data_IF_374751279086
#
_entry.id   IF_374751279086
#
_cell.length_a   1.000
_cell.length_b   1.000
_cell.length_c   1.000
_cell.angle_alpha   90.00
_cell.angle_beta   90.00
_cell.angle_gamma   90.00
#
_symmetry.space_group_name_H-M   'P 1'
#
loop_
_entity.id
_entity.type
_entity.pdbx_description
1 polymer ?
#
# COMPACT_ATOMS: atom_id res chain seq x y z
N UNK A 1 4.76 -15.85 -40.73
CA UNK A 1 3.84 -16.31 -39.67
C UNK A 1 4.75 -16.81 -38.29
N UNK A 2 4.79 -15.43 -37.90
CA UNK A 2 6.14 -15.36 -36.68
C UNK A 2 5.76 -14.58 -34.98
N UNK A 3 4.66 -14.29 -35.13
CA UNK A 3 3.61 -13.04 -34.68
C UNK A 3 2.17 -13.19 -33.62
N UNK A 4 2.28 -14.73 -33.21
CA UNK A 4 1.22 -14.77 -32.42
C UNK A 4 1.20 -15.69 -31.34
N UNK A 5 2.54 -15.57 -30.68
CA UNK A 5 2.91 -16.94 -29.16
C UNK A 5 2.99 -16.34 -28.19
N UNK A 6 3.01 -15.05 -27.93
CA UNK A 6 3.06 -14.10 -26.64
C UNK A 6 2.36 -13.60 -25.51
N UNK A 7 0.67 -14.08 -25.68
CA UNK A 7 -0.10 -13.42 -24.95
C UNK A 7 -0.59 -14.33 -23.77
N UNK A 8 0.23 -15.91 -23.84
CA UNK A 8 -0.35 -16.04 -21.82
C UNK A 8 1.35 -16.76 -21.96
N UNK A 9 2.30 -16.47 -20.62
CA UNK A 9 3.26 -17.09 -20.41
C UNK A 9 2.96 -18.06 -19.34
N UNK A 10 2.37 -19.12 -20.02
CA UNK A 10 1.56 -20.77 -19.01
C UNK A 10 1.38 -21.36 -19.79
N UNK A 11 2.07 -22.03 -21.48
CA UNK A 11 2.50 -23.37 -21.61
C UNK A 11 3.03 -24.25 -20.99
N UNK A 12 3.89 -23.82 -20.23
CA UNK A 12 4.71 -24.32 -19.09
C UNK A 12 3.85 -25.19 -18.22
N UNK A 13 3.09 -24.39 -17.73
CA UNK A 13 2.40 -24.56 -16.37
C UNK A 13 1.34 -25.45 -16.59
N UNK A 14 0.15 -25.32 -17.97
CA UNK A 14 -0.78 -26.17 -17.91
C UNK A 14 0.22 -27.88 -18.43
N UNK A 15 1.48 -27.73 -18.84
CA UNK A 15 1.85 -29.38 -19.33
C UNK A 15 2.42 -29.81 -18.49
N UNK A 16 3.12 -28.67 -17.03
CA UNK A 16 3.65 -29.87 -15.87
C UNK A 16 2.73 -30.03 -14.94
N UNK A 17 1.05 -29.19 -14.84
CA UNK A 17 0.29 -29.97 -14.06
C UNK A 17 -0.31 -31.18 -14.92
N UNK A 18 -0.37 -31.42 -16.51
CA UNK A 18 -0.90 -32.81 -17.27
C UNK A 18 0.16 -33.70 -16.59
N UNK A 19 1.05 -33.05 -17.01
CA UNK A 19 2.35 -34.42 -16.25
C UNK A 19 2.47 -35.30 -14.84
N UNK A 20 2.35 -34.14 -13.88
CA UNK A 20 2.03 -34.63 -12.55
C UNK A 20 0.93 -35.60 -12.23
N UNK A 21 -0.21 -34.68 -13.39
CA UNK A 21 -1.89 -35.29 -12.84
C UNK A 21 -1.62 -37.33 -13.71
N UNK A 22 -0.61 -37.04 -14.70
CA UNK A 22 -0.67 -38.33 -15.09
C UNK A 22 0.67 -39.44 -14.64
N UNK A 23 1.59 -38.70 -14.08
CA UNK A 23 2.96 -39.56 -13.48
C UNK A 23 3.19 -39.77 -11.75
N UNK A 24 1.91 -39.02 -11.05
CA UNK A 24 2.92 -38.52 -9.68
C UNK A 24 1.17 -39.63 -9.36
N UNK A 25 1.60 -40.38 -8.29
CA UNK A 25 0.27 -41.43 -7.62
C UNK A 25 0.21 -40.38 -6.00
N UNK A 26 0.82 -39.76 -6.27
CA UNK A 26 0.26 -38.92 -4.69
C UNK A 26 -0.13 -37.56 -4.97
N UNK A 27 0.57 -36.98 -5.75
CA UNK A 27 0.04 -35.57 -6.11
C UNK A 27 -1.18 -35.20 -7.06
N UNK A 28 -1.13 -36.63 -8.20
CA UNK A 28 -2.03 -36.51 -9.23
C UNK A 28 -2.97 -36.45 -9.22
N UNK A 29 -4.55 -36.32 -8.29
CA UNK A 29 -5.23 -36.09 -8.08
C UNK A 29 -5.32 -34.55 -8.05
N UNK A 30 -4.23 -34.01 -6.93
CA UNK A 30 -4.46 -32.46 -6.74
C UNK A 30 -4.02 -31.88 -7.97
N UNK A 31 -2.85 -32.32 -8.21
CA UNK A 31 -2.63 -31.32 -9.88
C UNK A 31 -3.98 -31.42 -11.17
N UNK A 32 -4.92 -32.99 -11.43
CA UNK A 32 -5.80 -32.89 -11.77
C UNK A 32 -7.10 -31.62 -11.27
N UNK A 33 -7.21 -31.83 -10.51
CA UNK A 33 -8.20 -30.87 -9.50
C UNK A 33 -7.88 -29.04 -10.08
N UNK A 34 -6.54 -28.81 -9.67
CA UNK A 34 -5.96 -27.39 -10.03
C UNK A 34 -6.18 -27.22 -11.81
N UNK A 35 -5.46 -28.51 -12.39
CA UNK A 35 -5.73 -28.25 -14.46
C UNK A 35 -7.03 -28.13 -14.62
N UNK A 36 -8.12 -28.48 -14.34
CA UNK A 36 -9.46 -28.56 -14.00
C UNK A 36 -10.41 -26.87 -13.81
N UNK A 37 -9.78 -26.42 -12.55
CA UNK A 37 -10.05 -25.06 -11.84
C UNK A 37 -9.45 -24.35 -12.71
N UNK A 38 -7.98 -24.25 -13.29
CA UNK A 38 -7.63 -23.24 -14.68
C UNK A 38 -8.47 -23.39 -16.01
N UNK A 39 -8.95 -24.19 -16.44
CA UNK A 39 -9.58 -24.49 -17.49
C UNK A 39 -11.14 -24.16 -17.51
N UNK A 40 -11.56 -23.37 -15.89
CA UNK A 40 -12.77 -22.87 -16.19
C UNK A 40 -12.78 -21.48 -16.43
N UNK A 41 -13.72 -20.95 -16.89
CA UNK A 41 -13.95 -19.17 -17.07
C UNK A 41 -14.04 -18.66 -15.88
N UNK A 42 -14.45 -19.16 -14.88
CA UNK A 42 -14.50 -18.43 -13.87
C UNK A 42 -13.39 -17.75 -13.32
N UNK A 43 -12.04 -18.73 -13.34
CA UNK A 43 -10.83 -18.32 -13.14
C UNK A 43 -10.02 -17.28 -14.26
N UNK A 44 -9.92 -17.60 -15.38
CA UNK A 44 -9.63 -16.11 -16.57
C UNK A 44 -10.85 -15.35 -15.95
N UNK A 45 -11.47 -15.27 -15.47
CA UNK A 45 -12.40 -13.80 -15.60
C UNK A 45 -11.62 -13.35 -14.26
N UNK A 46 -11.83 -14.47 -13.09
CA UNK A 46 -11.33 -13.59 -11.91
C UNK A 46 -9.54 -13.13 -12.01
N UNK A 47 -9.14 -13.80 -12.93
CA UNK A 47 -7.40 -13.33 -12.87
C UNK A 47 -7.21 -11.91 -13.26
N UNK A 48 -8.12 -11.72 -14.68
CA UNK A 48 -8.24 -10.64 -15.66
C UNK A 48 -8.76 -9.70 -14.86
N UNK A 49 -9.82 -9.51 -13.76
CA UNK A 49 -10.23 -8.60 -13.28
C UNK A 49 -9.32 -8.57 -11.79
N UNK A 50 -8.56 -9.04 -11.08
CA UNK A 50 -7.66 -8.81 -10.58
C UNK A 50 -6.35 -8.45 -10.79
N UNK A 51 -5.87 -8.81 -11.89
CA UNK A 51 -4.93 -8.22 -12.80
C UNK A 51 -5.14 -6.54 -13.20
N UNK A 52 -6.42 -6.27 -13.66
CA UNK A 52 -6.48 -5.19 -13.81
C UNK A 52 -6.63 -4.29 -12.81
N UNK A 53 -7.51 -4.51 -11.44
CA UNK A 53 -7.77 -3.83 -9.99
C UNK A 53 -6.76 -3.69 -9.46
N UNK A 54 -5.45 -4.71 -9.05
CA UNK A 54 -4.15 -4.92 -8.50
C UNK A 54 -3.32 -4.12 -9.14
N UNK A 55 -3.50 -4.02 -10.52
CA UNK A 55 -2.22 -2.88 -11.19
C UNK A 55 -2.53 -1.31 -10.44
N UNK A 56 -4.08 -0.66 -10.63
CA UNK A 56 -4.13 0.08 -9.40
C UNK A 56 -3.61 0.05 -8.25
N UNK A 57 -4.10 -0.63 -7.69
CA UNK A 57 -3.59 -0.75 -6.07
C UNK A 57 -2.13 -1.25 -5.95
N UNK A 58 -1.12 -1.60 -7.08
CA UNK A 58 0.47 -1.62 -7.44
C UNK A 58 1.01 -0.11 -6.96
N UNK A 59 0.72 0.72 -7.62
CA UNK A 59 0.43 2.15 -7.75
C UNK A 59 0.75 3.12 -6.39
N UNK A 60 -0.47 2.69 -5.62
CA UNK A 60 -0.56 3.03 -4.37
C UNK A 60 0.57 2.00 -3.47
N UNK A 61 0.82 1.46 -3.57
CA UNK A 61 1.22 0.22 -2.78
C UNK A 61 2.56 0.98 -2.63
N UNK A 62 3.66 0.58 -3.44
CA UNK A 62 4.74 0.99 -4.04
C UNK A 62 5.20 2.79 -3.44
N UNK A 63 3.66 3.39 -3.79
CA UNK A 63 4.28 4.74 -3.07
C UNK A 63 4.66 5.17 -1.45
N UNK A 64 3.39 4.24 -1.08
CA UNK A 64 3.32 3.66 0.06
C UNK A 64 4.99 3.39 1.09
N UNK A 65 5.28 2.24 0.48
CA UNK A 65 6.37 1.49 0.70
C UNK A 65 7.70 2.67 0.44
N UNK A 66 7.59 3.64 -0.49
CA UNK A 66 8.77 4.44 -0.84
C UNK A 66 9.54 5.24 0.88
N UNK A 67 10.60 5.64 1.01
CA UNK A 67 11.03 5.90 2.02
C UNK A 67 11.17 7.64 2.47
N UNK A 68 10.88 7.86 1.22
CA UNK A 68 11.03 9.57 0.63
C UNK A 68 9.72 10.23 0.26
N UNK A 69 8.08 9.79 0.48
CA UNK A 69 7.32 10.54 0.08
C UNK A 69 6.85 10.87 1.40
N UNK A 70 6.21 12.20 0.88
CA UNK A 70 5.11 13.21 1.55
C UNK A 70 3.99 13.24 1.52
N UNK A 71 3.22 13.56 2.62
CA UNK A 71 1.79 13.51 2.57
C UNK A 71 1.07 13.78 1.39
N UNK A 72 1.03 14.70 0.89
CA UNK A 72 0.34 15.60 -0.48
C UNK A 72 -0.04 14.45 -1.53
N UNK A 73 1.66 13.62 -1.72
CA UNK A 73 1.65 12.85 -2.52
C UNK A 73 0.86 11.63 -2.35
N UNK A 74 1.18 11.14 -1.04
CA UNK A 74 0.04 10.05 -0.66
C UNK A 74 -1.36 10.22 -0.83
N UNK A 75 -1.92 11.19 -0.46
CA UNK A 75 -3.02 11.42 -0.48
C UNK A 75 -3.69 12.09 -1.90
N UNK A 76 -2.93 12.41 -2.82
CA UNK A 76 -2.80 12.51 -4.20
C UNK A 76 -3.33 11.44 -5.26
N UNK A 77 -2.06 10.27 -4.65
CA UNK A 77 -2.32 8.82 -5.04
C UNK A 77 -3.39 8.12 -4.62
N UNK A 78 -3.55 8.16 -3.33
CA UNK A 78 -4.85 7.66 -2.88
C UNK A 78 -5.98 8.15 -3.93
N UNK A 79 -6.42 9.41 -3.55
CA UNK A 79 -7.34 9.67 -4.34
C UNK A 79 -7.77 9.78 -6.14
N UNK A 80 -6.64 10.05 -6.71
CA UNK A 80 -6.49 8.97 -7.98
C UNK A 80 -7.19 7.92 -8.35
N UNK A 81 -6.31 6.91 -7.22
CA UNK A 81 -6.12 5.44 -7.34
C UNK A 81 -8.25 5.00 -6.84
N UNK A 82 -8.54 5.92 -6.21
CA UNK A 82 -10.08 5.65 -5.54
C UNK A 82 -10.85 5.93 -6.73
N UNK A 83 -10.71 6.98 -7.43
CA UNK A 83 -11.31 7.71 -8.34
C UNK A 83 -11.23 6.94 -9.72
N UNK A 84 -10.06 5.95 -9.88
CA UNK A 84 -9.82 5.10 -11.46
C UNK A 84 -10.25 3.70 -10.77
N UNK A 85 -10.35 3.36 -9.32
CA UNK A 85 -11.38 2.22 -9.15
C UNK A 85 -12.74 1.99 -9.33
N UNK A 86 -13.09 3.60 -8.71
CA UNK A 86 -14.95 3.90 -8.96
C UNK A 86 -15.37 3.75 -10.40
N UNK A 87 -14.53 4.37 -11.19
CA UNK A 87 -14.69 4.32 -12.69
C UNK A 87 -14.46 3.11 -13.20
N UNK A 88 -14.27 2.16 -12.62
CA UNK A 88 -14.17 0.52 -13.08
C UNK A 88 -16.05 -0.11 -13.08
N UNK A 89 -16.26 0.82 -12.45
CA UNK A 89 -17.77 0.30 -11.94
C UNK A 89 -18.88 1.07 -12.77
N UNK A 90 -18.61 0.32 -14.26
CA UNK A 90 -19.44 1.04 -15.20
C UNK A 90 -20.24 -0.05 -16.16
N UNK A 91 -20.85 0.04 -17.32
CA UNK A 91 -21.43 -0.94 -17.84
C UNK A 91 -20.18 -1.45 -18.74
N UNK A 92 -19.60 -0.50 -19.58
CA UNK A 92 -18.73 -0.64 -20.37
C UNK A 92 -17.61 -1.28 -19.70
N UNK A 93 -16.72 -1.51 -18.90
CA UNK A 93 -15.75 -1.53 -18.05
C UNK A 93 -16.15 -3.38 -17.81
N UNK A 94 -17.19 -3.86 -17.53
CA UNK A 94 -17.67 -4.95 -17.49
C UNK A 94 -17.71 -5.50 -18.87
N UNK A 95 -18.55 -5.21 -19.90
CA UNK A 95 -18.99 -5.76 -21.21
C UNK A 95 -17.11 -5.92 -22.33
N UNK A 96 -16.44 -5.12 -21.79
CA UNK A 96 -14.97 -4.98 -22.31
C UNK A 96 -13.97 -6.27 -21.36
N UNK A 97 -13.81 -6.14 -20.14
CA UNK A 97 -13.69 -7.65 -19.31
C UNK A 97 -14.10 -9.05 -19.30
N UNK A 98 -15.51 -8.58 -19.98
CA UNK A 98 -15.95 -10.27 -20.14
C UNK A 98 -15.71 -10.58 -21.51
N UNK A 99 -16.08 -9.93 -22.27
CA UNK A 99 -16.22 -9.79 -24.08
C UNK A 99 -14.17 -10.46 -23.74
N UNK A 100 -13.52 -9.62 -23.30
CA UNK A 100 -12.22 -10.50 -23.58
C UNK A 100 -11.93 -11.50 -22.98
N UNK A 101 -12.87 -11.87 -21.66
CA UNK A 101 -12.66 -12.98 -21.14
C UNK A 101 -13.22 -14.60 -22.12
N UNK A 102 -14.35 -14.39 -22.49
CA UNK A 102 -14.93 -15.27 -23.46
C UNK A 102 -13.92 -15.52 -24.68
N UNK A 103 -13.18 -14.35 -25.22
CA UNK A 103 -12.07 -14.52 -26.33
C UNK A 103 -11.08 -15.44 -26.03
N UNK A 104 -10.50 -15.34 -24.37
CA UNK A 104 -9.45 -16.08 -24.14
C UNK A 104 -9.60 -17.54 -23.70
N UNK A 105 -10.97 -17.89 -23.40
CA UNK A 105 -11.89 -19.19 -23.32
C UNK A 105 -11.79 -19.71 -24.45
N UNK A 106 -12.31 -19.53 -25.34
CA UNK A 106 -12.40 -19.59 -26.55
C UNK A 106 -11.90 -19.98 -27.38
N UNK A 107 -10.43 -19.51 -27.31
CA UNK A 107 -9.25 -19.15 -27.72
C UNK A 107 -8.60 -20.61 -27.59
N UNK A 108 -8.77 -20.84 -25.73
CA UNK A 108 -7.89 -22.30 -24.84
C UNK A 108 -9.08 -23.06 -25.00
N UNK A 109 -9.59 -23.36 -25.29
CA UNK A 109 -10.98 -24.11 -25.73
C UNK A 109 -11.35 -24.60 -24.53
N UNK A 110 -11.28 -23.55 -23.27
CA UNK A 110 -11.88 -23.94 -22.09
C UNK A 110 -13.68 -23.67 -22.25
N UNK A 111 -14.31 -24.16 -20.48
CA UNK A 111 -15.31 -24.49 -20.01
C UNK A 111 -16.03 -22.56 -20.51
N UNK A 112 -17.20 -22.45 -21.18
CA UNK A 112 -17.78 -21.37 -20.94
C UNK A 112 -18.59 -20.77 -19.54
N UNK A 113 -18.80 -19.58 -19.53
CA UNK A 113 -19.54 -19.17 -18.64
C UNK A 113 -20.82 -19.85 -18.21
N UNK A 114 -20.95 -20.16 -16.83
CA UNK A 114 -22.12 -21.01 -16.51
C UNK A 114 -22.82 -20.34 -15.16
N UNK A 115 -24.12 -20.22 -14.76
CA UNK A 115 -24.31 -19.91 -13.51
C UNK A 115 -24.22 -20.92 -12.29
N UNK A 116 -23.90 -20.41 -11.20
CA UNK A 116 -23.21 -21.31 -10.08
C UNK A 116 -25.01 -22.06 -9.74
N UNK A 117 -24.47 -23.16 -9.85
CA UNK A 117 -25.59 -24.21 -9.09
C UNK A 117 -26.40 -23.36 -7.96
N UNK A 118 -27.72 -23.05 -8.14
CA UNK A 118 -28.52 -22.56 -6.77
C UNK A 118 -29.04 -24.13 -6.01
N UNK A 119 -28.62 -23.17 -4.82
CA UNK A 119 -28.97 -24.13 -3.83
C UNK A 119 -30.13 -23.74 -3.45
N UNK A 120 -31.14 -25.42 -3.09
CA UNK A 120 -32.69 -25.17 -2.72
C UNK A 120 -32.20 -24.27 -0.88
N UNK A 121 -33.25 -24.03 -0.67
CA UNK A 121 -33.48 -23.30 0.95
C UNK A 121 -33.58 -24.52 1.62
N UNK A 122 -33.40 -24.43 1.98
CA UNK A 122 -33.63 -25.90 3.20
C UNK A 122 -34.74 -25.47 3.67
N UNK A 123 -36.26 -26.65 3.76
CA UNK A 123 -37.25 -26.75 3.75
C UNK A 123 -37.56 -26.19 5.49
N UNK A 124 -36.69 -25.95 6.44
CA UNK A 124 -37.11 -25.55 8.11
C UNK A 124 -36.78 -24.37 8.04
N UNK A 125 -36.44 -23.58 6.50
CA UNK A 125 -36.19 -21.45 6.79
C UNK A 125 -37.39 -21.08 6.14
N UNK A 126 -38.56 -21.80 5.68
CA UNK A 126 -39.71 -21.15 4.79
C UNK A 126 -39.70 -21.89 3.45
N UNK A 127 -38.47 -22.73 2.84
CA UNK A 127 -38.23 -23.49 1.85
C UNK A 127 -38.54 -22.41 0.14
N UNK A 128 -37.49 -22.73 -0.52
CA UNK A 128 -37.68 -21.73 -1.84
C UNK A 128 -36.43 -21.70 -2.80
N UNK A 129 -36.85 -21.27 -3.94
CA UNK A 129 -35.09 -21.04 -4.42
C UNK A 129 -34.55 -19.51 -4.16
N UNK A 130 -33.40 -19.22 -4.66
CA UNK A 130 -33.12 -17.98 -4.45
C UNK A 130 -33.88 -17.55 -5.63
N UNK A 131 -34.02 -15.97 -5.64
CA UNK A 131 -34.12 -15.24 -6.78
C UNK A 131 -33.29 -15.60 -7.74
N UNK A 132 -33.53 -16.08 -9.13
CA UNK A 132 -32.77 -16.40 -10.25
C UNK A 132 -31.71 -15.06 -10.52
N UNK A 133 -30.38 -15.04 -11.28
CA UNK A 133 -30.01 -14.27 -11.83
C UNK A 133 -31.01 -14.40 -13.32
N UNK A 134 -31.03 -13.59 -14.10
CA UNK A 134 -31.77 -13.10 -15.19
C UNK A 134 -30.60 -13.57 -16.37
N UNK A 135 -29.23 -13.36 -16.37
CA UNK A 135 -28.35 -13.75 -16.94
C UNK A 135 -26.90 -14.09 -16.53
N UNK A 136 -26.41 -15.45 -17.05
CA UNK A 136 -24.66 -15.23 -16.66
C UNK A 136 -23.93 -14.38 -16.80
N UNK A 137 -24.30 -13.30 -17.07
CA UNK A 137 -23.23 -11.95 -17.86
C UNK A 137 -23.49 -10.73 -16.19
N UNK A 138 -25.16 -11.14 -15.89
CA UNK A 138 -25.51 -10.26 -14.61
C UNK A 138 -25.13 -11.09 -13.26
N UNK A 139 -25.16 -12.33 -13.81
CA UNK A 139 -24.40 -12.84 -12.55
C UNK A 139 -23.11 -12.63 -12.26
N UNK A 140 -22.01 -12.43 -13.14
CA UNK A 140 -20.64 -11.87 -12.93
C UNK A 140 -20.35 -10.41 -12.92
N UNK A 141 -21.17 -9.92 -13.21
CA UNK A 141 -21.62 -8.14 -12.77
C UNK A 141 -22.03 -7.84 -11.33
N UNK A 142 -22.93 -8.39 -10.99
CA UNK A 142 -23.90 -8.02 -9.63
C UNK A 142 -22.90 -9.17 -8.65
N UNK A 143 -22.70 -10.07 -8.91
CA UNK A 143 -21.77 -11.21 -7.66
C UNK A 143 -20.58 -11.15 -7.64
N UNK A 144 -19.84 -10.62 -8.10
CA UNK A 144 -18.01 -10.62 -8.53
C UNK A 144 -17.70 -9.23 -8.93
N UNK A 145 -18.00 -8.54 -9.58
CA UNK A 145 -17.12 -6.93 -10.66
C UNK A 145 -17.60 -6.23 -9.42
N UNK A 146 -18.64 -6.02 -8.92
CA UNK A 146 -19.22 -4.73 -7.98
C UNK A 146 -18.65 -4.82 -7.09
N UNK A 147 -18.53 -6.08 -6.02
CA UNK A 147 -18.39 -6.57 -4.73
C UNK A 147 -16.81 -6.20 -4.96
N UNK A 148 -16.17 -6.78 -5.35
CA UNK A 148 -14.45 -6.32 -5.64
C UNK A 148 -13.88 -5.00 -5.86
N UNK A 149 -14.85 -4.17 -6.64
CA UNK A 149 -14.25 -3.09 -6.70
C UNK A 149 -14.92 -1.97 -5.37
N UNK A 150 -16.44 -2.60 -5.09
CA UNK A 150 -16.61 -1.64 -3.67
C UNK A 150 -15.88 -2.15 -2.48
N UNK A 151 -15.34 -3.23 -1.97
CA UNK A 151 -14.82 -3.94 -0.80
C UNK A 151 -13.12 -3.36 -1.00
N UNK A 152 -12.51 -3.42 -1.75
CA UNK A 152 -11.33 -2.50 -2.52
C UNK A 152 -11.51 -1.14 -2.16
N UNK A 153 -12.47 -0.03 -3.10
CA UNK A 153 -12.80 1.01 -2.71
C UNK A 153 -12.71 1.32 -0.97
N UNK A 154 -13.43 0.74 -0.55
CA UNK A 154 -13.83 0.56 1.14
C UNK A 154 -12.58 0.56 2.05
N UNK A 155 -11.77 -0.94 1.53
CA UNK A 155 -10.62 -0.85 1.84
C UNK A 155 -9.50 -0.02 2.31
N UNK A 156 -9.33 0.55 0.81
CA UNK A 156 -8.60 2.19 0.32
C UNK A 156 -8.85 2.76 1.39
N UNK A 157 -10.12 3.14 2.11
CA UNK A 157 -10.88 4.01 2.11
C UNK A 157 -10.83 4.31 3.74
N UNK A 158 -10.82 3.25 4.66
CA UNK A 158 -10.74 2.74 6.05
C UNK A 158 -9.21 2.67 5.90
N UNK A 159 -8.57 2.08 5.54
CA UNK A 159 -6.86 2.06 5.60
C UNK A 159 -6.35 3.18 6.05
N UNK A 160 -6.52 4.13 4.88
CA UNK A 160 -6.19 5.63 4.69
C UNK A 160 -6.82 6.90 5.41
N UNK A 161 -7.98 6.68 6.36
CA UNK A 161 -8.57 7.39 7.06
C UNK A 161 -8.04 8.42 7.56
N UNK A 162 -6.64 8.06 8.23
CA UNK A 162 -5.70 8.67 8.89
C UNK A 162 -5.43 9.69 7.96
N UNK A 163 -4.73 9.28 6.50
CA UNK A 163 -5.03 10.27 5.33
C UNK A 163 -5.44 11.82 5.69
N UNK A 164 -6.45 11.78 6.37
CA UNK A 164 -7.83 12.66 6.25
C UNK A 164 -7.30 14.02 7.96
N UNK A 165 -6.17 13.88 8.64
CA UNK A 165 -6.37 14.35 9.88
C UNK A 165 -6.19 15.92 9.18
N UNK A 166 -7.37 16.27 9.86
CA UNK A 166 -7.12 18.05 9.77
C UNK A 166 -5.94 18.64 9.96
N UNK A 167 -5.22 17.97 11.33
CA UNK A 167 -3.83 18.73 11.48
C UNK A 167 -3.12 18.70 10.08
N UNK A 168 -3.01 17.76 9.74
CA UNK A 168 -1.78 17.16 8.54
C UNK A 168 -2.08 17.86 7.48
N UNK A 169 -3.42 18.03 6.84
CA UNK A 169 -4.17 19.05 6.05
C UNK A 169 -3.86 19.77 6.14
N UNK A 170 -4.23 20.86 7.50
CA UNK A 170 -4.01 22.42 7.65
C UNK A 170 -2.18 22.20 7.47
N UNK A 171 -1.30 21.17 8.40
CA UNK A 171 -0.14 21.10 8.37
C UNK A 171 0.67 21.54 6.99
N UNK A 172 -0.04 20.62 5.80
CA UNK A 172 0.54 20.78 4.25
C UNK A 172 -0.03 22.02 3.64
N UNK A 173 -1.10 22.53 4.44
CA UNK A 173 -1.51 23.72 3.32
C UNK A 173 -0.49 25.10 4.19
N UNK A 174 -0.49 24.76 5.30
CA UNK A 174 0.40 25.88 6.01
C UNK A 174 2.10 26.15 5.13
N UNK A 175 2.54 25.20 4.84
CA UNK A 175 3.56 24.43 4.71
C UNK A 175 3.97 24.85 2.83
N UNK A 176 2.92 24.58 2.59
CA UNK A 176 2.81 24.47 0.77
C UNK A 176 1.54 25.86 0.27
N UNK A 177 1.36 26.54 1.01
CA UNK A 177 0.00 27.47 0.42
C UNK A 177 0.96 28.46 0.52
N UNK A 178 -0.15 29.67 0.17
CA UNK A 178 0.24 31.07 0.64
C UNK A 178 0.37 31.83 1.78
N UNK A 179 0.86 33.07 2.51
CA UNK A 179 0.56 33.63 3.71
C UNK A 179 -1.15 34.01 3.56
N UNK A 180 -1.85 33.74 2.66
CA UNK A 180 -3.34 33.96 3.12
C UNK A 180 -4.42 33.16 3.56
N UNK A 181 -3.82 32.14 4.03
CA UNK A 181 -4.27 30.80 4.74
C UNK A 181 -4.84 30.77 6.28
N UNK A 182 -4.96 32.40 6.78
CA UNK A 182 -4.65 32.29 8.25
C UNK A 182 -6.06 31.69 9.55
N UNK A 183 -6.31 30.55 8.62
CA UNK A 183 -7.21 29.56 9.21
C UNK A 183 -6.88 28.58 9.44
N UNK A 184 -5.96 27.92 8.38
CA UNK A 184 -5.38 26.83 8.59
C UNK A 184 -4.06 26.97 10.11
N UNK A 185 -3.56 28.44 9.60
CA UNK A 185 -2.18 28.67 10.46
C UNK A 185 -2.92 28.70 11.97
N UNK A 186 -3.62 29.36 12.18
CA UNK A 186 -4.37 28.98 13.31
C UNK A 186 -5.17 27.80 13.82
N UNK A 187 -5.08 27.02 13.15
CA UNK A 187 -5.68 25.70 13.31
C UNK A 187 -3.97 24.79 14.05
N UNK A 188 -3.52 25.02 12.82
CA UNK A 188 -1.93 24.37 13.63
C UNK A 188 -1.58 24.96 14.81
N UNK A 189 -1.30 26.24 14.55
CA UNK A 189 -0.55 26.94 16.16
C UNK A 189 -1.62 26.54 17.38
N UNK A 190 -2.56 26.33 17.21
CA UNK A 190 -3.59 25.89 18.62
C UNK A 190 -3.30 24.59 18.69
N UNK A 191 -3.13 23.55 17.73
CA UNK A 191 -2.81 22.04 17.67
C UNK A 191 -1.22 21.84 18.91
N UNK A 192 -0.52 22.95 17.96
CA UNK A 192 0.72 22.21 18.65
C UNK A 192 1.63 23.07 19.98
N UNK A 193 0.33 24.24 20.24
CA UNK A 193 0.78 25.77 20.91
C UNK A 193 1.80 26.34 20.60
N UNK A 194 1.27 26.95 19.56
CA UNK A 194 2.63 28.22 18.98
C UNK A 194 1.93 28.99 18.98
N UNK A 195 2.97 30.34 18.74
CA UNK A 195 2.46 31.54 18.83
C UNK A 195 1.94 31.83 17.23
N UNK A 196 1.03 32.34 16.82
CA UNK A 196 0.21 32.50 15.84
C UNK A 196 0.54 34.02 15.18
N UNK A 197 0.93 35.04 15.93
CA UNK A 197 1.60 35.84 15.17
C UNK A 197 2.91 36.07 14.85
N UNK A 198 3.37 35.39 15.43
CA UNK A 198 4.95 35.36 15.18
C UNK A 198 5.35 34.62 14.16
N UNK A 199 4.02 33.26 13.83
CA UNK A 199 3.84 32.34 12.90
C UNK A 199 3.75 32.72 11.66
N UNK A 200 2.89 33.69 11.39
CA UNK A 200 2.37 34.66 10.42
C UNK A 200 3.33 35.53 9.74
N UNK A 201 4.16 36.04 11.18
CA UNK A 201 4.94 36.72 10.49
C UNK A 201 6.23 36.23 9.71
N UNK A 202 6.67 35.40 10.22
CA UNK A 202 7.68 34.38 9.48
C UNK A 202 7.48 33.85 7.96
N UNK A 203 6.00 33.41 8.04
CA UNK A 203 5.33 32.64 6.89
C UNK A 203 5.56 34.16 5.79
N UNK A 204 4.98 35.34 6.22
CA UNK A 204 5.08 36.56 5.35
C UNK A 204 6.42 37.18 4.54
N UNK A 205 6.90 37.07 5.64
CA UNK A 205 8.92 37.09 5.45
C UNK A 205 9.39 36.07 4.35
N UNK A 206 8.83 35.14 4.10
CA UNK A 206 9.49 33.31 3.80
C UNK A 206 9.10 33.59 2.53
N UNK A 207 7.34 33.63 2.66
CA UNK A 207 6.88 33.32 1.08
C UNK A 207 7.12 34.71 0.53
N UNK A 208 7.30 36.10 0.85
CA UNK A 208 8.02 37.02 -0.36
C UNK A 208 9.30 36.90 -0.62
N UNK A 209 10.21 36.27 0.35
CA UNK A 209 11.91 36.04 -0.04
C UNK A 209 11.95 34.77 -0.68
N UNK A 210 10.79 34.01 -1.00
CA UNK A 210 10.69 32.57 -2.08
C UNK A 210 10.15 33.79 -3.12
N UNK A 211 11.12 33.84 -4.27
CA UNK A 211 10.87 34.50 -5.88
C UNK A 211 9.83 33.29 -6.56
N UNK A 212 10.25 31.65 -6.32
CA UNK A 212 9.34 30.66 -6.81
C UNK A 212 7.80 30.14 -5.95
N UNK A 213 6.66 30.87 -6.64
CA UNK A 213 5.68 30.17 -5.58
C UNK A 213 5.02 29.00 -5.92
N UNK A 214 5.68 28.78 -7.00
CA UNK A 214 5.11 26.97 -7.23
C UNK A 214 6.31 25.78 -6.88
N UNK A 215 6.68 25.81 -5.57
CA UNK A 215 7.31 24.88 -5.07
C UNK A 215 6.78 23.72 -4.80
N UNK A 216 6.88 22.42 -4.20
CA UNK A 216 6.72 21.51 -3.87
C UNK A 216 7.28 21.80 -2.14
N UNK A 217 6.42 21.56 -1.02
CA UNK A 217 7.15 21.54 0.70
C UNK A 217 8.46 21.14 0.31
N UNK A 218 8.39 20.10 -0.16
CA UNK A 218 10.31 19.07 -0.21
C UNK A 218 11.23 20.57 -1.19
N UNK A 219 10.97 21.08 -1.93
CA UNK A 219 11.80 21.94 -2.56
C UNK A 219 12.04 23.28 -1.41
N UNK A 220 11.14 23.66 -0.85
CA UNK A 220 10.74 24.72 0.25
C UNK A 220 12.00 24.35 1.45
N UNK A 221 11.72 23.21 1.58
CA UNK A 221 12.74 22.70 2.83
C UNK A 221 14.01 22.72 2.35
N UNK A 222 14.30 22.28 1.09
CA UNK A 222 15.90 22.67 0.33
C UNK A 222 16.18 23.43 0.53
N UNK A 223 15.41 24.32 0.04
CA UNK A 223 16.17 25.86 0.14
C UNK A 223 16.05 26.44 1.41
N UNK A 224 15.31 25.94 2.62
CA UNK A 224 15.95 26.28 3.82
C UNK A 224 16.75 25.65 4.46
N UNK A 225 17.41 24.30 3.72
CA UNK A 225 18.66 24.11 4.31
C UNK A 225 19.88 24.75 3.70
N UNK A 226 19.90 24.66 2.66
CA UNK A 226 20.56 25.61 1.49
C UNK A 226 21.06 27.12 2.50
N UNK A 227 20.05 27.74 2.32
CA UNK A 227 20.13 29.01 2.48
C UNK A 227 20.42 29.31 4.56
N UNK A 228 20.28 28.02 5.01
CA UNK A 228 20.38 28.38 5.74
C UNK A 228 19.86 29.06 7.44
N UNK A 229 18.49 29.10 6.78
CA UNK A 229 17.63 29.93 7.14
C UNK A 229 16.63 29.38 8.82
N UNK A 230 17.63 28.11 9.35
CA UNK A 230 17.33 28.25 10.79
C UNK A 230 17.41 29.02 12.18
N UNK A 231 18.19 29.65 11.99
CA UNK A 231 17.99 30.74 12.64
C UNK A 231 16.80 32.00 12.24
N UNK A 232 17.30 32.44 11.30
CA UNK A 232 16.15 33.28 10.77
C UNK A 232 14.33 33.10 10.83
N UNK A 233 13.94 31.81 10.49
CA UNK A 233 12.47 31.66 10.76
C UNK A 233 12.46 30.23 11.53
N UNK A 234 12.42 30.39 13.29
CA UNK A 234 13.29 29.14 14.23
C UNK A 234 11.47 28.78 13.91
N UNK A 235 10.52 29.13 13.85
CA UNK A 235 8.89 29.00 14.11
C UNK A 235 8.89 27.69 12.64
N UNK A 236 8.74 27.95 11.29
CA UNK A 236 8.72 27.54 10.38
C UNK A 236 9.70 26.40 10.50
N UNK A 237 11.49 26.35 10.82
CA UNK A 237 11.81 25.49 10.66
C UNK A 237 11.42 23.85 12.02
N UNK A 238 10.95 24.29 12.90
CA UNK A 238 10.49 23.81 13.70
C UNK A 238 9.13 22.76 13.07
N UNK A 239 8.27 23.42 12.28
CA UNK A 239 6.82 23.28 11.77
C UNK A 239 7.75 22.16 10.61
N UNK A 240 8.77 22.29 9.65
CA UNK A 240 9.17 21.59 8.59
C UNK A 240 9.64 20.46 9.19
N UNK A 241 10.29 20.54 10.66
CA UNK A 241 10.69 19.11 10.72
C UNK A 241 10.06 18.39 11.80
N UNK A 242 8.67 18.88 12.21
CA UNK A 242 7.59 18.35 12.53
C UNK A 242 7.06 17.42 11.25
N UNK A 243 6.88 18.09 10.17
CA UNK A 243 6.11 17.05 8.95
C UNK A 243 6.96 16.25 8.38
N UNK A 244 8.22 16.46 8.71
CA UNK A 244 9.15 15.15 7.94
C UNK A 244 9.27 14.50 8.75
N UNK A 245 8.68 14.33 10.39
CA UNK A 245 8.70 13.79 11.40
C UNK A 245 7.86 12.93 11.61
N UNK A 246 6.74 13.20 11.13
CA UNK A 246 5.23 12.29 11.43
C UNK A 246 5.85 11.35 10.67
N UNK A 247 5.69 9.59 10.12
CA UNK A 247 6.01 8.95 9.84
C UNK A 247 4.34 8.48 8.82
N UNK A 248 4.69 9.17 7.56
CA UNK A 248 3.50 8.87 6.52
C UNK A 248 3.21 7.30 6.11
N UNK A 249 4.47 6.63 6.55
CA UNK A 249 3.68 5.26 5.85
C UNK A 249 4.42 4.13 7.24
N UNK A 250 3.59 2.94 6.99
CA UNK A 250 4.09 1.71 8.06
C UNK A 250 5.59 0.88 7.34
N UNK A 251 6.12 1.40 6.44
CA UNK A 251 6.83 0.76 5.71
C UNK A 251 8.29 0.16 6.68
N UNK A 252 8.12 1.36 7.66
CA UNK A 252 9.38 1.10 8.25
C UNK A 252 8.99 0.39 9.55
N UNK A 253 8.45 0.26 10.13
CA UNK A 253 6.98 -0.36 10.59
C UNK A 253 7.31 -1.77 10.62
N UNK A 254 6.89 -1.94 9.02
CA UNK A 254 7.07 -3.38 8.49
C UNK A 254 8.23 -4.15 8.41
N UNK A 255 9.54 -3.37 8.09
CA UNK A 255 10.87 -3.34 8.02
C UNK A 255 11.05 -3.82 9.26
N UNK A 256 10.31 -3.80 10.57
CA UNK A 256 11.13 -3.77 11.81
C UNK A 256 10.32 -5.10 11.90
N UNK A 257 8.74 -5.58 12.14
CA UNK A 257 8.18 -6.42 12.38
C UNK A 257 8.55 -7.72 11.42
N UNK A 258 9.20 -7.43 10.19
CA UNK A 258 9.44 -8.52 9.40
C UNK A 258 10.94 -8.93 9.93
N UNK A 259 11.94 -8.08 10.06
CA UNK A 259 12.98 -8.54 11.25
C UNK A 259 12.79 -9.27 12.19
N UNK A 260 11.76 -8.70 13.01
CA UNK A 260 11.63 -9.02 14.47
C UNK A 260 11.34 -10.79 14.45
N UNK A 261 10.52 -10.71 13.54
CA UNK A 261 9.93 -12.05 12.77
C UNK A 261 10.45 -13.28 12.45
N UNK A 262 11.47 -13.12 11.53
CA UNK A 262 13.11 -13.54 10.84
C UNK A 262 13.82 -14.19 12.35
N UNK A 263 14.06 -12.93 13.31
CA UNK A 263 14.48 -13.38 14.50
C UNK A 263 13.58 -14.38 15.52
N UNK A 264 12.14 -13.84 16.16
CA UNK A 264 11.61 -15.16 16.46
C UNK A 264 11.58 -16.27 16.09
N UNK A 265 11.74 -16.97 15.03
CA UNK A 265 11.78 -17.96 13.85
C UNK A 265 12.87 -18.34 14.20
N UNK A 266 13.77 -17.97 13.50
CA UNK A 266 15.05 -18.46 14.38
C UNK A 266 15.76 -18.43 15.44
N UNK A 267 15.18 -17.85 16.53
CA UNK A 267 15.48 -18.15 17.59
C UNK A 267 14.84 -19.12 18.72
N UNK A 268 13.53 -19.38 17.98
CA UNK A 268 12.71 -20.43 18.55
C UNK A 268 12.58 -21.15 19.60
N UNK A 269 13.58 -20.70 21.02
CA UNK A 269 13.59 -21.35 22.25
C UNK A 269 12.93 -19.61 22.54
N UNK A 270 12.59 -19.55 23.69
CA UNK A 270 11.70 -18.67 24.52
C UNK A 270 12.96 -17.23 24.98
N UNK A 271 13.02 -16.59 23.96
CA UNK A 271 14.34 -15.23 24.11
C UNK A 271 13.44 -14.39 25.30
N UNK A 272 14.10 -13.87 26.11
CA UNK A 272 14.04 -12.01 26.98
C UNK A 272 13.51 -11.62 25.66
N UNK A 273 11.90 -10.54 26.55
CA UNK A 273 12.19 -9.15 25.66
C UNK A 273 13.36 -8.17 25.22
N UNK A 274 14.10 -7.98 26.59
CA UNK A 274 15.60 -7.14 26.27
C UNK A 274 15.86 -7.54 25.15
N UNK A 275 16.78 -8.98 25.39
CA UNK A 275 17.77 -9.55 24.43
C UNK A 275 17.14 -9.43 22.98
N UNK A 276 15.71 -10.06 22.68
CA UNK A 276 15.29 -9.50 21.51
C UNK A 276 15.02 -8.20 20.41
N UNK A 277 15.10 -7.34 21.63
CA UNK A 277 14.49 -5.47 21.26
C UNK A 277 16.09 -5.22 20.89
N UNK A 278 17.13 -5.70 21.87
CA UNK A 278 18.83 -5.70 21.17
C UNK A 278 18.99 -6.00 20.17
N UNK A 279 18.57 -7.14 19.38
CA UNK A 279 19.05 -7.90 18.72
C UNK A 279 18.11 -7.62 17.70
N UNK A 280 16.45 -6.98 17.56
CA UNK A 280 16.05 -6.66 16.62
C UNK A 280 16.65 -5.26 16.04
N UNK A 281 16.90 -4.28 17.14
CA UNK A 281 17.83 -3.28 16.76
C UNK A 281 19.28 -3.31 15.84
N UNK A 282 19.89 -4.32 16.21
CA UNK A 282 20.95 -4.11 15.51
C UNK A 282 21.09 -5.07 13.92
N UNK A 283 19.81 -6.09 14.04
CA UNK A 283 19.68 -6.51 12.51
C UNK A 283 18.94 -5.12 11.49
N UNK A 284 17.64 -4.65 12.68
CA UNK A 284 17.67 -3.50 11.38
C UNK A 284 18.59 -2.50 10.97
N UNK A 285 18.97 -1.90 12.09
CA UNK A 285 20.34 -0.94 11.95
C UNK A 285 21.43 -1.01 11.53
N UNK A 286 21.57 -2.67 10.70
CA UNK A 286 23.01 -3.33 9.86
C UNK A 286 23.56 -2.01 9.29
N UNK A 287 22.69 -1.15 8.54
CA UNK A 287 23.67 -0.56 7.33
C UNK A 287 24.53 0.53 7.77
N UNK A 288 23.74 1.01 9.37
CA UNK A 288 24.77 2.12 10.30
C UNK A 288 26.39 1.80 10.80
N UNK A 289 26.93 2.23 9.79
CA UNK A 289 28.63 2.01 10.49
C UNK A 289 29.15 2.28 11.70
N UNK A 290 29.52 1.02 12.42
CA UNK A 290 29.49 1.31 13.84
C UNK A 290 31.27 2.17 13.88
N UNK A 291 31.67 3.17 14.53
CA UNK A 291 33.18 3.58 15.17
C UNK A 291 33.63 2.61 16.12
N UNK A 292 34.23 1.78 15.55
CA UNK A 292 34.98 1.12 16.69
C UNK A 292 35.56 1.43 17.75
N UNK A 293 36.80 2.95 17.61
CA UNK A 293 37.37 3.53 18.11
C UNK A 293 36.87 4.36 18.95
N UNK A 294 36.10 4.76 19.08
CA UNK A 294 34.67 5.48 19.53
C UNK A 294 34.08 4.24 20.86
N UNK A 295 33.69 3.00 20.61
CA UNK A 295 33.34 2.20 21.01
C UNK A 295 34.38 1.78 22.41
N UNK A 296 35.56 1.72 21.93
CA UNK A 296 37.07 1.37 22.53
C UNK A 296 36.72 2.52 23.68
N UNK A 297 37.00 3.65 23.07
CA UNK A 297 36.71 4.82 23.97
C UNK A 297 36.18 4.95 25.61
N UNK A 298 34.73 4.54 24.71
CA UNK A 298 33.52 4.58 25.70
C UNK A 298 33.93 3.58 27.02
N UNK A 299 34.32 2.13 26.15
CA UNK A 299 33.97 0.90 26.46
C UNK A 299 35.71 1.49 28.29
N UNK A 300 36.72 2.16 27.69
CA UNK A 300 37.56 2.56 28.73
C UNK A 300 37.14 3.62 29.82
N UNK A 301 36.41 4.18 29.23
CA UNK A 301 35.77 5.62 30.33
C UNK A 301 34.66 4.85 31.39
N UNK A 302 34.20 3.91 30.71
CA UNK A 302 33.35 2.94 31.71
C UNK A 302 33.72 2.96 33.04
N UNK A 303 35.20 2.49 32.97
CA UNK A 303 36.16 1.44 34.47
C UNK A 303 35.46 0.21 34.15
N UNK A 304 34.18 -0.77 33.75
CA UNK A 304 33.84 -1.90 34.42
C UNK A 304 34.14 -2.93 33.28
N UNK A 305 35.22 -3.61 33.50
CA UNK A 305 35.27 -4.49 33.31
C UNK A 305 34.72 -5.91 32.66
N UNK A 306 33.69 -5.50 32.88
CA UNK A 306 32.46 -6.27 32.74
C UNK A 306 31.38 -5.65 31.96
N UNK A 307 30.88 -5.69 30.74
CA UNK A 307 29.67 -5.39 30.41
C UNK A 307 28.29 -6.37 30.56
N UNK A 308 27.87 -5.88 31.32
CA UNK A 308 26.66 -6.77 31.21
C UNK A 308 25.75 -6.61 29.53
N UNK A 309 26.13 -7.58 28.52
CA UNK A 309 25.51 -7.98 27.65
C UNK A 309 24.17 -8.40 27.93
N UNK A 310 22.67 -7.66 27.86
CA UNK A 310 21.43 -8.20 27.75
C UNK A 310 21.56 -9.29 26.41
#
# INVERSE_FOLDING_TARGET
MYQARHTLSQPQLLSTLLLISDTDPDSGGQANALLKNLEEFNFVFDLLLLKRVLAQCDILSKTLQSSSVTYEIVKSVRNSTLEVLKSFRTDEFFSKLFNHSTEIADKCGFRAAQLPRQGKIPSRIGGGSKAPFESVEQYYKISIVWPVIDILSEEIEARLQENNLDVLNNLSKVLGGTDEDTASVKYVCKYYNLDNEHLLSELRCFYKMEESRNTTIQERADIFVQKSLKNVFPMLFKLFRLFFTIPMNSASCERSFSCLRRLKTYTRNKIGQERLSSLALLAIERSIEVNISKVIDDFNLSQKRRLNFV
#
